data_IF_777333215514
#
_entry.id   IF_777333215514
#
_cell.length_a   1.000
_cell.length_b   1.000
_cell.length_c   1.000
_cell.angle_alpha   90.00
_cell.angle_beta   90.00
_cell.angle_gamma   90.00
#
_symmetry.space_group_name_H-M   'P 1'
#
loop_
_entity.id
_entity.type
_entity.pdbx_description
1 polymer ?
#
# COMPACT_ATOMS: atom_id res chain seq x y z
N UNK A 1 31.11 -48.83 -7.40
CA UNK A 1 30.27 -48.65 -8.84
C UNK A 1 29.10 -48.15 -8.70
N UNK A 2 28.54 -46.59 -8.53
CA UNK A 2 27.54 -46.01 -7.79
C UNK A 2 26.94 -46.01 -9.04
N UNK A 3 25.40 -45.83 -9.22
CA UNK A 3 24.30 -44.75 -10.13
C UNK A 3 23.79 -44.27 -9.45
N UNK A 4 23.87 -43.07 -9.79
CA UNK A 4 22.94 -42.31 -9.57
C UNK A 4 21.61 -42.07 -10.25
N UNK A 5 20.60 -42.29 -9.49
CA UNK A 5 19.12 -41.73 -10.15
C UNK A 5 18.52 -40.67 -9.80
N UNK A 6 19.52 -39.22 -10.54
CA UNK A 6 18.36 -38.06 -10.80
C UNK A 6 16.76 -38.31 -11.20
N UNK A 7 15.77 -37.91 -10.43
CA UNK A 7 14.32 -37.78 -10.81
C UNK A 7 14.42 -36.49 -11.15
N UNK A 8 14.28 -36.02 -12.63
CA UNK A 8 13.90 -34.70 -13.06
C UNK A 8 12.13 -34.86 -13.01
N UNK A 9 11.52 -33.92 -12.08
CA UNK A 9 10.07 -33.45 -12.23
C UNK A 9 9.99 -32.28 -13.12
N UNK A 10 9.18 -32.75 -14.30
CA UNK A 10 8.75 -31.80 -15.25
C UNK A 10 7.27 -30.95 -14.93
N UNK A 11 7.35 -30.00 -14.24
CA UNK A 11 6.52 -28.96 -14.36
C UNK A 11 5.93 -28.41 -15.78
N UNK A 12 4.91 -28.63 -16.05
CA UNK A 12 4.28 -28.81 -17.78
C UNK A 12 3.31 -27.25 -16.76
N UNK A 13 4.38 -26.08 -16.94
CA UNK A 13 3.08 -24.84 -17.20
C UNK A 13 2.37 -24.44 -18.43
N UNK A 14 1.31 -25.01 -18.22
CA UNK A 14 0.31 -24.75 -19.75
C UNK A 14 0.23 -23.35 -19.92
N UNK A 15 1.09 -22.60 -20.79
CA UNK A 15 0.66 -21.31 -21.46
C UNK A 15 -0.21 -21.10 -22.14
N UNK A 16 -1.69 -21.18 -22.33
CA UNK A 16 -2.70 -20.84 -23.30
C UNK A 16 -2.13 -19.22 -23.94
N UNK A 17 -1.20 -19.07 -24.98
CA UNK A 17 -0.98 -17.94 -25.90
C UNK A 17 -2.39 -17.75 -26.42
N UNK A 18 -3.26 -16.68 -26.29
CA UNK A 18 -4.09 -16.06 -27.20
C UNK A 18 -3.56 -15.21 -28.06
N UNK A 19 -3.41 -15.83 -29.28
CA UNK A 19 -3.25 -14.93 -30.41
C UNK A 19 -4.04 -13.70 -31.18
N UNK A 20 -3.68 -12.71 -31.18
CA UNK A 20 -4.55 -11.23 -31.20
C UNK A 20 -4.41 -11.19 -32.45
N UNK A 21 -5.12 -11.38 -33.66
CA UNK A 21 -5.27 -11.08 -35.17
C UNK A 21 -5.70 -9.58 -35.11
N UNK A 22 -5.07 -8.69 -36.00
CA UNK A 22 -4.94 -6.96 -36.37
C UNK A 22 -6.05 -7.22 -37.78
N UNK A 23 -6.82 -6.28 -36.96
CA UNK A 23 -7.87 -6.37 -38.38
C UNK A 23 -7.61 -4.75 -38.34
N UNK A 24 -7.00 -3.86 -39.03
CA UNK A 24 -6.83 -2.42 -39.51
C UNK A 24 -7.96 -2.02 -40.39
N UNK A 25 -9.22 -1.26 -39.99
CA UNK A 25 -9.70 -0.08 -41.33
C UNK A 25 -9.25 1.13 -40.49
N UNK A 26 -8.94 1.39 -41.88
CA UNK A 26 -8.68 3.33 -42.00
C UNK A 26 -10.57 4.03 -42.16
N UNK A 27 -10.78 5.27 -42.06
CA UNK A 27 -12.04 6.13 -42.05
C UNK A 27 -11.94 7.18 -41.06
N UNK A 28 -11.52 8.61 -42.12
CA UNK A 28 -11.64 9.37 -41.40
C UNK A 28 -13.01 10.00 -40.88
N UNK A 29 -13.34 10.76 -40.03
CA UNK A 29 -13.35 12.52 -40.48
C UNK A 29 -13.83 13.35 -38.74
N UNK A 30 -12.82 14.39 -38.61
CA UNK A 30 -13.60 15.33 -37.56
C UNK A 30 -14.59 16.52 -38.13
N UNK A 31 -14.80 17.19 -37.71
CA UNK A 31 -14.87 17.65 -36.22
C UNK A 31 -16.42 18.25 -35.60
N UNK A 32 -17.14 18.20 -34.05
CA UNK A 32 -17.59 19.88 -33.80
C UNK A 32 -17.28 20.01 -32.14
N UNK A 33 -16.94 20.64 -31.44
CA UNK A 33 -17.04 21.30 -30.32
C UNK A 33 -18.04 21.74 -29.21
N UNK A 34 -17.41 22.33 -28.52
CA UNK A 34 -18.18 22.61 -26.84
C UNK A 34 -18.78 22.13 -25.78
N UNK A 35 -18.05 21.94 -25.12
CA UNK A 35 -17.41 22.65 -23.56
C UNK A 35 -17.69 22.82 -22.34
N UNK A 36 -17.05 22.78 -21.84
CA UNK A 36 -17.54 22.90 -20.73
C UNK A 36 -17.70 22.80 -18.81
N UNK A 37 -16.79 22.12 -18.57
CA UNK A 37 -16.78 22.27 -16.79
C UNK A 37 -16.11 21.36 -16.07
N UNK A 38 -15.17 21.59 -15.25
CA UNK A 38 -14.76 20.78 -14.25
C UNK A 38 -15.97 20.50 -13.02
N UNK A 39 -15.69 19.30 -12.56
CA UNK A 39 -15.73 18.73 -10.79
C UNK A 39 -15.40 17.83 -10.69
N UNK A 40 -14.38 17.47 -10.24
CA UNK A 40 -14.12 17.25 -8.70
C UNK A 40 -13.87 15.51 -8.41
N UNK A 41 -12.65 14.85 -8.98
CA UNK A 41 -12.75 13.51 -8.60
C UNK A 41 -13.04 13.41 -6.95
N UNK A 42 -13.70 12.50 -6.63
CA UNK A 42 -14.21 11.51 -5.38
C UNK A 42 -13.46 10.08 -5.78
N UNK A 43 -12.61 9.62 -5.21
CA UNK A 43 -12.17 8.30 -4.98
C UNK A 43 -13.15 7.69 -4.26
N UNK A 44 -13.94 6.63 -4.81
CA UNK A 44 -14.71 5.82 -4.55
C UNK A 44 -14.23 4.14 -3.89
N UNK A 45 -14.12 4.36 -2.82
CA UNK A 45 -13.83 2.75 -2.29
C UNK A 45 -14.92 1.69 -3.14
N UNK A 46 -13.69 0.65 -3.46
CA UNK A 46 -14.72 -0.58 -3.99
C UNK A 46 -15.19 -1.36 -3.34
N UNK A 47 -16.61 -1.04 -2.99
CA UNK A 47 -17.46 -1.96 -2.58
C UNK A 47 -18.10 -2.67 -3.10
N UNK A 48 -17.59 -4.54 -3.40
CA UNK A 48 -18.31 -5.05 -4.49
C UNK A 48 -20.05 -4.70 -4.32
N UNK A 49 -20.22 -4.11 -5.71
CA UNK A 49 -21.85 -4.33 -5.46
C UNK A 49 -22.77 -5.43 -5.88
N UNK A 50 -23.35 -5.12 -4.54
CA UNK A 50 -24.55 -6.24 -4.60
C UNK A 50 -25.60 -5.27 -5.52
N UNK A 51 -26.03 -6.35 -6.44
CA UNK A 51 -26.89 -5.11 -8.10
C UNK A 51 -28.01 -4.30 -6.91
N UNK A 52 -28.45 -3.19 -6.91
CA UNK A 52 -29.49 -2.44 -6.75
C UNK A 52 -30.56 -3.26 -7.04
N UNK A 53 -31.43 -3.02 -5.84
CA UNK A 53 -32.46 -4.20 -6.24
C UNK A 53 -33.52 -2.41 -6.84
N UNK A 54 -33.37 -3.54 -8.47
CA UNK A 54 -34.53 -2.54 -9.75
C UNK A 54 -33.81 -2.95 -11.02
N UNK A 55 -32.47 -3.17 -11.15
CA UNK A 55 -31.82 -3.54 -12.32
C UNK A 55 -32.27 -5.51 -12.61
N UNK A 56 -33.14 -5.34 -13.53
CA UNK A 56 -33.32 -6.67 -14.03
C UNK A 56 -32.28 -7.45 -14.73
N UNK A 57 -32.26 -8.76 -13.25
CA UNK A 57 -30.81 -9.76 -13.72
C UNK A 57 -31.01 -10.25 -14.83
N UNK A 58 -31.41 -10.51 -16.28
CA UNK A 58 -31.37 -10.95 -17.60
C UNK A 58 -30.68 -12.70 -17.65
N UNK A 59 -31.75 -13.81 -18.14
CA UNK A 59 -30.99 -14.43 -18.75
C UNK A 59 -30.45 -14.79 -19.85
N UNK A 60 -28.79 -14.94 -19.64
CA UNK A 60 -28.15 -14.85 -20.70
C UNK A 60 -28.05 -16.42 -21.45
N UNK A 61 -27.87 -17.30 -20.88
CA UNK A 61 -27.58 -18.51 -21.38
C UNK A 61 -28.65 -19.82 -20.67
N UNK A 62 -28.97 -20.77 -21.20
CA UNK A 62 -29.43 -21.94 -20.66
C UNK A 62 -28.76 -23.02 -21.35
N UNK A 63 -27.91 -24.00 -20.19
CA UNK A 63 -27.30 -25.31 -20.68
C UNK A 63 -27.87 -26.13 -19.43
N UNK A 64 -28.15 -27.46 -20.28
CA UNK A 64 -28.32 -28.66 -19.73
C UNK A 64 -29.91 -28.33 -18.61
N UNK A 65 -30.48 -27.34 -18.95
CA UNK A 65 -31.66 -26.86 -18.01
C UNK A 65 -31.86 -25.88 -16.81
N UNK A 66 -30.24 -25.86 -16.73
CA UNK A 66 -30.02 -24.39 -15.87
C UNK A 66 -29.70 -23.24 -16.46
N UNK A 67 -30.47 -21.92 -15.54
CA UNK A 67 -30.02 -21.21 -16.05
C UNK A 67 -29.00 -20.20 -15.92
N UNK A 68 -28.51 -19.40 -16.67
CA UNK A 68 -27.42 -18.47 -16.27
C UNK A 68 -28.07 -17.29 -16.93
N UNK A 69 -27.62 -16.34 -15.56
CA UNK A 69 -27.58 -14.91 -15.81
C UNK A 69 -27.29 -13.85 -15.80
N UNK A 70 -27.19 -12.79 -15.83
CA UNK A 70 -26.10 -11.17 -15.90
C UNK A 70 -25.35 -11.38 -14.94
N UNK A 71 -26.10 -11.64 -13.84
CA UNK A 71 -25.16 -11.98 -12.58
C UNK A 71 -24.20 -12.56 -11.84
N UNK A 72 -24.12 -13.87 -12.94
CA UNK A 72 -23.58 -15.28 -13.13
C UNK A 72 -22.02 -14.81 -13.91
N UNK A 73 -22.31 -13.89 -15.14
CA UNK A 73 -21.23 -13.62 -15.53
C UNK A 73 -20.21 -12.66 -14.75
N UNK A 74 -21.05 -11.59 -14.30
CA UNK A 74 -19.90 -10.95 -13.45
C UNK A 74 -19.91 -11.14 -12.62
N UNK A 75 -20.24 -11.98 -11.72
CA UNK A 75 -19.31 -12.77 -10.37
C UNK A 75 -18.26 -13.46 -10.90
N UNK A 76 -18.17 -14.31 -12.35
CA UNK A 76 -17.31 -15.01 -13.11
C UNK A 76 -16.02 -14.16 -13.83
N UNK A 77 -16.55 -13.11 -14.11
CA UNK A 77 -15.50 -11.56 -14.12
C UNK A 77 -14.65 -10.98 -13.31
N UNK A 78 -15.35 -11.75 -11.78
CA UNK A 78 -14.48 -10.67 -10.68
C UNK A 78 -12.55 -11.34 -10.26
N UNK A 79 -12.64 -12.34 -10.95
CA UNK A 79 -11.54 -13.39 -11.01
C UNK A 79 -10.75 -13.13 -12.15
N UNK A 80 -11.24 -11.78 -13.18
CA UNK A 80 -10.14 -11.45 -14.37
C UNK A 80 -9.43 -10.33 -13.36
N UNK A 81 -7.96 -9.62 -14.08
CA UNK A 81 -7.24 -8.99 -13.85
C UNK A 81 -7.91 -7.44 -13.90
N UNK A 82 -7.97 -6.64 -13.39
CA UNK A 82 -8.64 -5.20 -12.91
C UNK A 82 -8.66 -4.29 -14.46
N UNK A 83 -7.75 -4.83 -15.19
CA UNK A 83 -8.20 -3.77 -16.56
C UNK A 83 -9.21 -4.54 -17.36
N UNK A 84 -9.68 -5.72 -17.21
CA UNK A 84 -10.80 -6.35 -17.80
C UNK A 84 -11.98 -6.00 -17.02
N UNK A 85 -12.04 -5.91 -15.59
CA UNK A 85 -12.92 -5.35 -15.08
C UNK A 85 -13.73 -4.34 -15.41
N UNK A 86 -13.18 -3.49 -15.88
CA UNK A 86 -13.54 -2.47 -16.00
C UNK A 86 -14.24 -2.35 -17.37
N UNK A 87 -14.46 -3.07 -18.30
CA UNK A 87 -14.59 -3.79 -19.71
C UNK A 87 -15.49 -4.69 -19.92
N UNK A 88 -16.35 -5.22 -18.66
CA UNK A 88 -17.32 -6.37 -18.87
C UNK A 88 -18.21 -6.30 -20.02
N UNK A 89 -18.51 -4.56 -20.62
CA UNK A 89 -19.60 -5.43 -21.46
C UNK A 89 -18.89 -5.72 -22.68
N UNK A 90 -17.76 -4.77 -23.15
CA UNK A 90 -17.17 -4.99 -24.28
C UNK A 90 -17.04 -6.87 -24.66
N UNK A 91 -16.54 -7.19 -23.51
CA UNK A 91 -16.58 -9.21 -23.24
C UNK A 91 -17.57 -9.47 -23.35
N UNK A 92 -18.55 -8.97 -22.70
CA UNK A 92 -19.47 -9.85 -22.55
C UNK A 92 -19.81 -10.96 -23.39
N UNK A 93 -20.48 -11.23 -24.23
CA UNK A 93 -20.42 -12.55 -25.35
C UNK A 93 -19.20 -13.40 -25.12
N UNK A 94 -18.00 -13.06 -25.30
CA UNK A 94 -16.93 -14.33 -24.27
C UNK A 94 -16.85 -14.52 -23.11
N UNK A 95 -17.53 -13.42 -22.42
CA UNK A 95 -17.36 -14.01 -21.34
C UNK A 95 -18.42 -15.05 -20.63
N UNK A 96 -19.80 -15.14 -21.95
CA UNK A 96 -20.67 -16.00 -21.46
C UNK A 96 -20.53 -17.10 -21.95
N UNK A 97 -19.56 -17.39 -23.56
CA UNK A 97 -19.51 -18.32 -23.83
C UNK A 97 -18.63 -19.50 -22.56
N UNK A 98 -17.49 -18.47 -21.93
CA UNK A 98 -16.71 -19.08 -20.63
C UNK A 98 -17.45 -19.77 -19.93
N UNK A 99 -18.36 -19.00 -19.66
CA UNK A 99 -18.86 -19.54 -18.17
C UNK A 99 -20.43 -20.70 -18.54
N UNK A 100 -20.75 -20.85 -20.04
CA UNK A 100 -21.09 -22.00 -20.45
C UNK A 100 -19.89 -22.78 -20.59
N UNK A 101 -19.01 -23.31 -20.86
CA UNK A 101 -17.51 -23.92 -20.88
C UNK A 101 -17.83 -24.73 -19.69
N UNK A 102 -17.28 -23.58 -18.47
CA UNK A 102 -17.16 -24.40 -17.33
C UNK A 102 -18.11 -24.49 -16.38
N UNK A 103 -19.71 -24.81 -17.08
CA UNK A 103 -20.92 -25.07 -16.75
C UNK A 103 -20.43 -26.47 -17.26
N UNK A 104 -20.31 -26.75 -18.15
CA UNK A 104 -20.15 -27.93 -19.24
C UNK A 104 -18.94 -28.71 -18.84
N UNK A 105 -17.70 -28.32 -18.29
CA UNK A 105 -17.37 -29.00 -17.38
C UNK A 105 -17.35 -29.58 -16.14
N UNK A 106 -18.29 -28.70 -15.46
CA UNK A 106 -18.58 -29.39 -14.04
C UNK A 106 -20.33 -29.89 -13.79
N UNK A 107 -20.67 -29.90 -15.17
CA UNK A 107 -21.85 -31.65 -15.74
C UNK A 107 -20.84 -32.47 -16.22
N UNK A 108 -20.06 -31.95 -16.89
CA UNK A 108 -19.40 -33.55 -16.85
C UNK A 108 -18.24 -34.17 -15.93
N UNK A 109 -17.96 -33.60 -14.84
CA UNK A 109 -17.55 -33.90 -13.40
C UNK A 109 -18.33 -34.52 -12.46
N UNK A 110 -19.48 -34.16 -12.56
CA UNK A 110 -20.74 -34.68 -11.82
C UNK A 110 -21.26 -35.92 -12.01
N UNK A 111 -20.97 -35.94 -13.65
CA UNK A 111 -21.42 -37.55 -13.96
C UNK A 111 -20.84 -38.10 -13.86
N UNK A 112 -19.08 -37.80 -13.81
CA UNK A 112 -18.01 -38.76 -13.12
C UNK A 112 -18.06 -39.27 -11.91
N UNK A 113 -18.86 -38.57 -10.85
CA UNK A 113 -19.15 -38.63 -9.61
C UNK A 113 -17.81 -37.58 -9.04
N UNK A 114 -17.00 -36.98 -9.55
CA UNK A 114 -16.28 -36.27 -8.97
C UNK A 114 -16.14 -35.79 -7.16
N UNK A 115 -17.65 -35.19 -7.05
CA UNK A 115 -18.22 -34.51 -6.37
C UNK A 115 -17.60 -35.29 -4.54
N UNK A 116 -17.68 -36.72 -5.11
CA UNK A 116 -17.20 -38.34 -4.23
C UNK A 116 -16.07 -38.52 -4.19
N UNK A 117 -15.02 -37.92 -5.06
CA UNK A 117 -13.73 -37.98 -5.15
C UNK A 117 -12.99 -37.03 -3.80
N UNK A 118 -11.81 -37.92 -3.26
CA UNK A 118 -11.41 -37.32 -2.15
C UNK A 118 -10.54 -36.09 -2.16
N UNK A 119 -10.15 -35.46 -3.18
CA UNK A 119 -9.28 -34.60 -3.66
C UNK A 119 -10.30 -33.33 -3.88
N UNK A 120 -11.60 -33.34 -4.65
CA UNK A 120 -12.63 -32.22 -4.41
C UNK A 120 -12.70 -32.08 -3.44
N UNK A 121 -13.26 -33.35 -2.26
CA UNK A 121 -13.37 -33.10 -0.90
C UNK A 121 -12.86 -32.08 -0.17
N UNK A 122 -11.23 -32.44 -0.26
CA UNK A 122 -10.35 -31.79 0.18
C UNK A 122 -10.76 -30.31 -0.52
N UNK A 123 -10.73 -30.20 -1.53
CA UNK A 123 -10.51 -28.71 -1.86
C UNK A 123 -11.47 -28.13 -1.41
N UNK A 124 -13.17 -28.43 -1.46
CA UNK A 124 -14.10 -28.17 -1.31
C UNK A 124 -14.30 -27.20 0.71
N UNK A 125 -13.29 -28.68 1.14
CA UNK A 125 -13.35 -28.45 2.74
C UNK A 125 -12.39 -27.31 2.91
N UNK A 126 -11.40 -27.28 2.03
CA UNK A 126 -10.61 -25.38 2.13
C UNK A 126 -10.94 -24.57 1.86
N UNK A 127 -12.13 -24.33 0.79
CA UNK A 127 -12.99 -23.47 0.38
C UNK A 127 -13.51 -23.39 1.68
N UNK A 128 -14.61 -24.29 2.00
CA UNK A 128 -15.14 -23.53 3.65
C UNK A 128 -14.46 -22.83 4.75
N UNK A 129 -13.09 -23.51 4.80
CA UNK A 129 -12.48 -22.61 5.81
C UNK A 129 -11.98 -21.41 5.55
N UNK A 130 -11.46 -21.55 4.08
CA UNK A 130 -11.32 -19.92 3.57
C UNK A 130 -12.24 -18.87 4.20
N UNK A 131 -13.66 -19.18 3.36
CA UNK A 131 -15.06 -18.80 3.33
C UNK A 131 -15.06 -18.21 5.11
N UNK A 132 -15.40 -19.32 5.80
CA UNK A 132 -15.48 -18.81 7.28
C UNK A 132 -14.59 -18.03 7.59
N UNK A 133 -13.37 -17.60 7.70
CA UNK A 133 -12.37 -17.05 7.87
C UNK A 133 -12.79 -15.41 7.37
N UNK A 134 -13.05 -15.31 6.00
CA UNK A 134 -12.96 -14.05 5.35
C UNK A 134 -14.33 -13.56 5.46
N UNK A 135 -15.69 -13.97 6.30
CA UNK A 135 -16.99 -13.76 6.51
C UNK A 135 -16.50 -13.38 8.00
N UNK A 136 -16.31 -14.18 8.86
CA UNK A 136 -15.51 -13.44 10.52
C UNK A 136 -14.79 -12.66 10.46
N UNK A 137 -13.82 -12.39 9.89
CA UNK A 137 -13.21 -11.20 9.66
C UNK A 137 -14.17 -10.12 9.28
N UNK A 138 -14.67 -10.05 8.29
CA UNK A 138 -15.66 -9.04 7.86
C UNK A 138 -16.64 -8.57 8.48
N UNK A 139 -17.32 -9.44 9.32
CA UNK A 139 -18.28 -9.41 10.49
C UNK A 139 -17.35 -8.66 11.49
N UNK A 140 -16.60 -8.85 12.37
CA UNK A 140 -15.44 -8.48 13.27
C UNK A 140 -14.61 -6.83 13.00
N UNK A 141 -14.49 -6.35 11.27
CA UNK A 141 -14.28 -5.16 11.22
C UNK A 141 -15.46 -4.36 11.13
N UNK A 142 -17.07 -5.13 10.47
CA UNK A 142 -17.68 -4.03 9.90
C UNK A 142 -17.91 -2.72 10.90
N UNK A 143 -18.06 -2.67 12.05
CA UNK A 143 -18.40 -1.35 12.71
C UNK A 143 -16.44 -0.95 12.94
N UNK A 144 -16.28 -1.60 13.03
CA UNK A 144 -14.33 -0.96 13.27
C UNK A 144 -13.98 -0.31 12.06
N UNK A 145 -14.38 -0.22 11.21
CA UNK A 145 -13.71 0.41 10.07
C UNK A 145 -15.03 1.46 9.11
N UNK A 146 -16.05 1.97 10.20
CA UNK A 146 -16.89 2.77 9.70
C UNK A 146 -16.00 4.20 9.64
N UNK A 147 -16.29 4.92 8.85
CA UNK A 147 -15.56 6.37 8.69
C UNK A 147 -15.75 7.30 9.81
N UNK A 148 -16.84 7.18 10.54
CA UNK A 148 -16.82 7.59 12.15
C UNK A 148 -16.19 7.12 13.14
N UNK A 149 -15.88 5.58 12.70
CA UNK A 149 -15.18 5.01 13.77
C UNK A 149 -13.82 5.56 13.61
N UNK A 150 -13.25 5.42 12.67
CA UNK A 150 -11.68 5.73 12.08
C UNK A 150 -11.71 7.37 12.02
N UNK A 151 -12.97 8.18 11.83
CA UNK A 151 -12.29 9.51 12.44
C UNK A 151 -12.38 9.72 13.92
N UNK A 152 -12.63 9.03 14.54
CA UNK A 152 -12.98 8.92 16.20
C UNK A 152 -11.02 8.74 16.95
N UNK A 153 -10.44 7.55 16.26
CA UNK A 153 -9.37 7.04 16.14
C UNK A 153 -8.47 8.05 15.60
N UNK A 154 -8.71 8.96 14.41
CA UNK A 154 -7.73 10.41 14.40
C UNK A 154 -7.71 10.69 15.19
N UNK A 155 -8.76 11.67 15.73
CA UNK A 155 -9.04 12.21 17.45
C UNK A 155 -8.06 11.83 18.57
N UNK A 156 -8.65 10.44 18.64
CA UNK A 156 -7.90 10.29 19.50
C UNK A 156 -5.73 10.39 19.77
N UNK A 157 -5.71 9.86 18.26
CA UNK A 157 -4.46 9.84 17.43
C UNK A 157 -3.77 11.31 17.89
N UNK A 158 -4.91 12.60 17.75
CA UNK A 158 -3.52 13.87 17.45
C UNK A 158 -3.94 14.41 18.98
N UNK A 159 -5.23 13.87 19.42
CA UNK A 159 -5.01 14.26 20.98
C UNK A 159 -3.79 13.83 21.84
N UNK A 160 -3.24 12.72 21.54
CA UNK A 160 -2.25 12.66 21.98
C UNK A 160 -0.66 13.11 21.43
N UNK A 161 -1.14 13.54 20.35
CA UNK A 161 0.30 13.93 19.81
C UNK A 161 0.70 14.81 20.18
N UNK A 162 2.05 15.00 20.49
CA UNK A 162 2.95 16.15 21.61
C UNK A 162 3.55 17.26 20.35
N UNK A 163 3.59 18.51 20.23
CA UNK A 163 3.78 19.37 19.51
C UNK A 163 5.24 19.03 19.05
N UNK A 164 5.88 18.67 18.12
CA UNK A 164 7.69 18.84 17.78
C UNK A 164 7.37 20.09 17.18
N UNK A 165 8.71 20.58 17.34
CA UNK A 165 9.44 21.65 16.48
C UNK A 165 9.94 20.92 15.05
N UNK A 166 9.93 22.00 14.70
CA UNK A 166 10.37 21.73 13.52
C UNK A 166 10.91 22.91 12.88
N UNK A 167 12.47 22.78 12.43
CA UNK A 167 13.68 23.82 12.03
C UNK A 167 13.62 23.76 10.31
N UNK A 168 13.74 25.25 9.62
CA UNK A 168 14.37 24.72 8.40
C UNK A 168 15.61 25.88 8.26
N UNK A 169 16.99 24.79 8.03
CA UNK A 169 18.02 25.82 7.77
C UNK A 169 18.55 25.50 6.13
N UNK A 170 19.51 26.68 6.49
CA UNK A 170 20.62 25.62 5.33
C UNK A 170 21.59 25.50 5.78
N UNK A 171 22.79 25.21 5.22
CA UNK A 171 23.99 24.87 5.80
C UNK A 171 24.88 25.13 4.21
N UNK A 172 26.31 25.35 5.28
CA UNK A 172 27.62 25.00 4.13
C UNK A 172 28.42 24.20 4.64
N UNK A 173 28.89 22.82 4.31
CA UNK A 173 29.48 22.14 4.39
C UNK A 173 30.93 21.73 3.87
N UNK A 174 32.40 21.64 4.32
CA UNK A 174 34.09 22.35 3.76
C UNK A 174 34.41 20.95 4.91
N UNK A 175 35.63 20.85 4.44
CA UNK A 175 36.26 19.47 5.27
C UNK A 175 37.09 20.39 6.43
N UNK A 176 37.62 21.30 6.25
CA UNK A 176 38.25 21.93 7.63
C UNK A 176 37.54 23.01 8.37
N UNK A 177 38.32 23.17 9.24
CA UNK A 177 37.26 24.07 10.74
C UNK A 177 38.12 25.63 9.54
N UNK A 178 39.28 25.42 9.38
CA UNK A 178 39.83 26.76 9.01
C UNK A 178 38.72 27.58 7.46
N UNK A 179 38.39 26.30 6.74
CA UNK A 179 37.34 26.98 5.95
C UNK A 179 36.06 27.59 6.19
N UNK A 180 35.62 26.74 7.40
CA UNK A 180 34.15 27.12 7.90
C UNK A 180 34.30 28.48 8.53
N UNK A 181 35.54 28.71 9.72
CA UNK A 181 36.00 30.10 10.12
C UNK A 181 36.18 30.84 9.22
N UNK A 182 36.59 30.63 7.47
CA UNK A 182 36.55 31.80 6.31
C UNK A 182 35.53 32.11 6.21
N UNK A 183 34.04 31.10 6.00
CA UNK A 183 32.58 31.47 5.57
C UNK A 183 32.27 32.43 6.50
N UNK A 184 32.50 32.00 7.86
CA UNK A 184 32.26 33.00 8.98
C UNK A 184 32.21 34.04 9.23
N UNK A 185 33.52 34.31 8.75
CA UNK A 185 34.36 35.35 8.59
C UNK A 185 33.60 36.37 7.52
N UNK A 186 33.34 35.78 6.28
CA UNK A 186 32.97 36.59 5.20
C UNK A 186 31.31 36.73 5.12
N UNK A 187 30.52 36.31 6.30
CA UNK A 187 28.98 36.10 6.50
C UNK A 187 29.24 37.11 7.35
N UNK A 188 29.82 37.60 8.61
CA UNK A 188 30.24 38.62 9.38
C UNK A 188 30.27 40.42 8.65
N UNK A 189 30.88 39.90 7.79
CA UNK A 189 31.29 41.09 6.45
C UNK A 189 30.07 41.46 5.49
N UNK A 190 28.70 40.73 5.59
CA UNK A 190 27.75 40.92 4.91
C UNK A 190 27.47 40.26 3.60
N UNK A 191 28.46 38.94 3.79
CA UNK A 191 28.09 38.09 2.52
C UNK A 191 26.54 37.52 2.30
N UNK A 192 26.50 36.90 1.11
CA UNK A 192 25.05 36.41 0.66
C UNK A 192 25.59 34.87 1.49
N UNK A 193 24.94 34.42 2.17
CA UNK A 193 24.93 32.44 2.68
C UNK A 193 24.33 31.86 1.84
N UNK A 194 23.98 32.09 0.61
CA UNK A 194 23.39 31.16 -0.17
C UNK A 194 24.15 31.10 -1.66
N UNK A 195 24.99 32.22 -1.50
CA UNK A 195 25.72 32.31 -2.62
C UNK A 195 27.18 31.59 -2.39
N UNK A 196 27.77 31.70 -0.95
CA UNK A 196 28.82 31.07 -0.55
C UNK A 196 28.43 29.68 0.05
N UNK A 197 27.19 28.91 -0.13
CA UNK A 197 26.69 27.83 0.07
C UNK A 197 27.12 27.16 -1.49
N UNK A 198 26.29 27.64 -2.64
CA UNK A 198 26.76 27.30 -3.72
C UNK A 198 28.18 27.40 -4.34
N UNK A 199 29.24 27.95 -3.58
CA UNK A 199 30.58 28.28 -4.43
C UNK A 199 31.31 27.21 -3.43
N UNK A 200 31.07 27.18 -2.21
CA UNK A 200 32.04 26.37 -1.18
C UNK A 200 31.61 25.43 -0.71
N UNK A 201 30.38 24.80 -0.31
CA UNK A 201 29.77 23.90 0.21
C UNK A 201 30.15 22.85 -0.72
N UNK A 202 30.51 21.54 0.18
CA UNK A 202 30.57 19.62 -0.53
C UNK A 202 29.51 19.09 -0.41
N UNK A 203 28.76 19.67 0.14
CA UNK A 203 27.09 19.13 -0.13
C UNK A 203 26.03 18.84 -1.13
N UNK A 204 26.05 17.93 -1.23
CA UNK A 204 25.27 18.10 -3.18
C UNK A 204 23.75 18.80 -3.13
N UNK A 205 23.34 19.29 -1.59
CA UNK A 205 22.39 20.67 -2.06
C UNK A 205 22.86 22.03 -2.15
N UNK A 206 24.12 22.26 -1.98
CA UNK A 206 25.56 23.32 -2.43
C UNK A 206 24.17 23.92 -3.28
N UNK A 207 23.53 23.49 -4.46
CA UNK A 207 23.17 24.43 -6.03
C UNK A 207 21.97 24.56 -5.03
N UNK A 208 21.67 24.45 -3.89
CA UNK A 208 20.11 25.22 -3.79
C UNK A 208 20.19 26.00 -2.82
N UNK A 209 21.17 26.78 -2.59
CA UNK A 209 21.87 27.58 -1.63
C UNK A 209 22.44 26.91 -0.24
N UNK A 210 22.28 25.38 -0.45
CA UNK A 210 22.57 24.76 0.98
C UNK A 210 20.87 24.82 1.82
N UNK A 211 20.04 24.89 1.09
CA UNK A 211 18.24 24.98 2.05
C UNK A 211 18.19 22.91 2.07
N UNK A 212 18.23 22.88 3.17
CA UNK A 212 17.53 21.54 3.61
C UNK A 212 15.87 21.04 3.42
N UNK A 213 15.29 22.60 3.83
CA UNK A 213 13.81 22.24 4.39
C UNK A 213 13.47 22.25 5.97
N UNK A 214 12.48 21.84 5.87
CA UNK A 214 12.02 21.73 7.38
C UNK A 214 12.35 20.23 7.44
N UNK A 215 12.64 19.66 8.82
CA UNK A 215 13.21 18.75 9.50
C UNK A 215 13.34 18.66 11.38
N UNK A 216 12.87 17.31 11.74
CA UNK A 216 12.72 17.42 13.43
C UNK A 216 13.39 16.86 14.04
N UNK A 217 13.77 17.09 15.51
CA UNK A 217 14.35 16.24 16.28
C UNK A 217 14.79 15.23 15.89
N UNK A 218 15.73 14.15 15.16
CA UNK A 218 16.11 13.00 15.51
C UNK A 218 16.27 12.43 13.63
N UNK A 219 15.87 13.95 12.69
CA UNK A 219 16.34 13.28 11.10
C UNK A 219 17.47 13.81 11.12
N UNK A 220 18.10 14.63 11.71
CA UNK A 220 19.79 15.14 11.65
C UNK A 220 20.09 14.81 13.05
N UNK A 221 22.03 14.68 12.31
CA UNK A 221 23.05 14.35 13.52
C UNK A 221 22.80 14.95 14.61
N UNK A 222 22.92 14.74 15.89
CA UNK A 222 22.69 15.17 16.84
C UNK A 222 23.52 17.05 16.98
N UNK A 223 24.48 16.93 16.86
CA UNK A 223 25.48 17.92 16.63
C UNK A 223 25.15 19.00 16.04
N UNK A 224 24.34 18.51 14.56
CA UNK A 224 23.63 19.46 13.72
C UNK A 224 22.42 20.13 14.42
N UNK A 225 21.43 19.15 14.63
CA UNK A 225 20.37 19.43 15.58
C UNK A 225 20.74 20.63 16.48
N UNK A 226 21.45 20.58 17.62
CA UNK A 226 22.01 21.08 18.95
C UNK A 226 22.95 22.62 18.70
N UNK A 227 23.42 22.44 17.44
CA UNK A 227 23.45 23.77 16.72
C UNK A 227 22.31 24.74 16.46
N UNK A 228 21.35 24.13 15.57
CA UNK A 228 20.63 25.01 14.89
C UNK A 228 19.28 24.68 15.86
N UNK A 229 19.21 24.55 16.63
CA UNK A 229 18.02 24.61 17.71
C UNK A 229 18.37 25.93 18.13
N UNK A 230 19.39 26.48 18.76
CA UNK A 230 19.88 27.24 19.33
C UNK A 230 20.10 28.79 18.88
N UNK A 231 19.75 28.61 17.50
CA UNK A 231 19.73 29.85 16.72
C UNK A 231 18.19 30.41 16.60
N UNK A 232 18.09 31.94 16.58
CA UNK A 232 16.91 32.52 16.25
C UNK A 232 16.44 32.83 14.64
N UNK A 233 15.83 33.09 14.10
CA UNK A 233 15.11 32.61 12.75
C UNK A 233 16.14 34.04 12.03
N UNK A 234 16.99 33.59 11.04
CA UNK A 234 17.98 34.67 10.59
C UNK A 234 19.18 34.74 11.09
N UNK A 235 19.46 33.86 11.87
CA UNK A 235 20.92 33.93 12.48
C UNK A 235 21.64 32.55 12.34
N UNK A 236 23.12 32.78 11.75
CA UNK A 236 23.69 31.35 11.69
C UNK A 236 24.96 31.14 12.72
N UNK A 237 25.64 30.06 12.54
CA UNK A 237 26.59 29.94 13.98
C UNK A 237 27.65 30.39 13.79
N UNK A 238 28.36 31.18 14.62
CA UNK A 238 29.32 31.74 14.67
C UNK A 238 30.33 30.91 15.20
N UNK A 239 30.36 29.84 15.53
CA UNK A 239 31.75 28.56 15.44
C UNK A 239 30.89 27.47 14.71
N UNK A 240 32.51 27.28 13.69
CA UNK A 240 31.85 25.90 12.78
C UNK A 240 30.84 24.32 13.93
N UNK A 241 30.48 23.95 13.27
CA UNK A 241 29.65 22.99 13.62
C UNK A 241 30.75 21.21 13.71
N UNK A 242 31.05 20.51 13.84
CA UNK A 242 31.99 19.90 13.83
C UNK A 242 30.75 18.43 14.00
N UNK A 243 30.65 17.46 12.91
CA UNK A 243 29.71 15.98 12.59
C UNK A 243 30.74 15.09 12.07
N UNK A 244 30.55 14.06 11.43
CA UNK A 244 31.21 12.93 11.36
C UNK A 244 31.42 13.03 9.42
N UNK A 245 30.45 14.33 9.04
CA UNK A 245 30.55 14.42 7.35
C UNK A 245 31.53 15.56 7.43
N UNK A 246 31.84 16.28 8.06
CA UNK A 246 33.08 17.49 8.24
C UNK A 246 32.68 18.51 8.87
N UNK A 247 32.40 19.80 8.66
CA UNK A 247 32.45 21.12 9.01
C UNK A 247 31.31 21.80 8.64
N UNK A 248 30.27 22.36 9.41
CA UNK A 248 29.32 23.26 8.99
C UNK A 248 28.79 24.32 9.63
N UNK A 249 28.34 25.24 8.90
CA UNK A 249 27.89 26.98 8.48
C UNK A 249 26.26 26.50 8.80
N UNK A 250 25.49 26.65 9.61
CA UNK A 250 24.17 26.52 9.56
C UNK A 250 23.57 27.64 9.56
N UNK A 251 22.82 28.07 9.16
CA UNK A 251 21.73 29.26 9.03
C UNK A 251 20.27 29.01 9.25
N UNK A 252 19.77 29.62 10.30
CA UNK A 252 17.97 28.42 10.32
C UNK A 252 17.42 29.70 9.80
N UNK A 253 16.37 29.22 8.54
CA UNK A 253 15.89 29.98 8.39
C UNK A 253 14.34 30.36 8.63
N UNK A 254 13.87 29.11 9.36
CA UNK A 254 12.58 29.25 10.00
C UNK A 254 12.44 28.26 11.08
N UNK A 255 11.88 28.53 11.68
CA UNK A 255 11.20 27.17 12.89
C UNK A 255 9.47 27.71 13.41
N UNK A 256 9.48 26.43 13.39
CA UNK A 256 7.72 26.29 13.51
C UNK A 256 7.16 24.74 14.32
N UNK A 257 5.89 24.78 14.67
CA UNK A 257 5.69 23.68 15.70
C UNK A 257 4.96 22.95 13.88
N UNK A 258 5.42 21.76 13.92
CA UNK A 258 5.07 20.60 12.68
C UNK A 258 3.39 20.76 12.59
N UNK A 259 2.72 20.66 11.11
CA UNK A 259 1.30 20.47 11.11
C UNK A 259 0.91 19.16 11.94
N UNK A 260 0.00 19.07 12.55
CA UNK A 260 -0.87 18.01 12.73
C UNK A 260 -1.51 17.10 11.40
N UNK A 261 -1.00 16.09 10.94
CA UNK A 261 -1.36 15.22 9.88
C UNK A 261 -2.48 15.31 9.98
N UNK A 262 -3.52 15.33 8.61
CA UNK A 262 -4.98 15.76 8.05
C UNK A 262 -5.77 13.97 8.45
N UNK A 263 -6.76 13.87 8.45
CA UNK A 263 -7.86 12.68 8.67
C UNK A 263 -7.36 11.93 7.10
N UNK A 264 -7.35 12.88 5.85
CA UNK A 264 -7.11 12.10 4.57
C UNK A 264 -5.69 11.45 4.63
N UNK A 265 -4.92 12.14 4.79
CA UNK A 265 -3.57 12.35 5.08
C UNK A 265 -3.21 10.59 6.00
N UNK A 266 -3.76 10.40 6.87
CA UNK A 266 -3.06 9.20 7.74
C UNK A 266 -4.84 8.45 7.53
N UNK A 267 -5.88 8.36 7.04
CA UNK A 267 -6.45 7.47 7.04
C UNK A 267 -6.64 5.72 7.00
N UNK A 268 -5.65 5.34 5.71
CA UNK A 268 -5.33 4.59 5.33
C UNK A 268 -4.81 3.44 6.20
N UNK A 269 -3.21 4.50 6.52
CA UNK A 269 -2.45 3.76 8.18
C UNK A 269 -3.89 3.89 9.22
N UNK A 270 -4.71 4.45 9.65
CA UNK A 270 -5.30 4.40 10.85
C UNK A 270 -6.35 2.87 10.63
N UNK A 271 -6.84 2.73 9.49
CA UNK A 271 -7.44 1.48 8.95
C UNK A 271 -7.09 0.30 8.86
N UNK A 272 -5.74 0.48 8.26
CA UNK A 272 -4.59 -0.67 8.36
C UNK A 272 -4.50 -1.00 10.44
N UNK A 273 -3.74 0.00 11.05
CA UNK A 273 -3.55 -0.26 12.60
C UNK A 273 -4.92 -0.81 12.98
N UNK A 274 -6.26 -0.55 12.63
CA UNK A 274 -7.30 -0.63 13.56
C UNK A 274 -7.51 -1.89 12.96
N UNK A 275 -7.45 -2.27 11.65
CA UNK A 275 -7.57 -3.83 11.26
C UNK A 275 -6.58 -4.87 11.81
N UNK A 276 -5.16 -4.59 12.15
CA UNK A 276 -4.25 -5.07 12.99
C UNK A 276 -4.68 -5.46 14.41
N UNK A 277 -5.02 -4.13 14.97
CA UNK A 277 -5.40 -4.46 16.28
C UNK A 277 -6.63 -5.49 16.63
N UNK A 278 -8.14 -5.38 15.97
CA UNK A 278 -8.83 -6.23 15.96
C UNK A 278 -8.44 -7.18 15.75
N UNK A 279 -7.50 -7.86 14.65
CA UNK A 279 -7.11 -9.08 14.54
C UNK A 279 -6.58 -9.73 15.58
N UNK A 280 -5.62 -9.43 16.14
CA UNK A 280 -5.11 -9.93 16.95
C UNK A 280 -5.61 -9.93 18.87
N UNK A 281 -6.30 -8.84 19.04
CA UNK A 281 -7.35 -8.80 19.90
C UNK A 281 -8.42 -10.08 19.76
N UNK A 282 -8.98 -10.67 18.69
CA UNK A 282 -9.74 -11.62 18.22
C UNK A 282 -9.19 -12.78 18.01
N UNK A 283 -8.04 -12.97 17.58
CA UNK A 283 -7.03 -14.13 17.54
C UNK A 283 -6.44 -14.58 19.11
N UNK A 284 -5.83 -13.17 19.83
CA UNK A 284 -5.68 -13.38 21.13
C UNK A 284 -6.87 -14.04 22.11
N UNK A 285 -8.23 -13.41 21.82
CA UNK A 285 -8.98 -14.69 22.05
C UNK A 285 -9.10 -15.55 22.16
N UNK A 286 -9.19 -16.25 20.90
CA UNK A 286 -9.90 -17.45 20.45
C UNK A 286 -8.20 -18.56 21.26
N UNK A 287 -7.26 -17.42 21.08
CA UNK A 287 -5.66 -18.67 21.44
C UNK A 287 -6.06 -18.94 23.43
N UNK A 288 -6.54 -17.76 24.12
CA UNK A 288 -6.43 -18.28 25.66
C UNK A 288 -7.77 -19.59 25.88
N UNK A 289 -8.77 -19.91 24.72
CA UNK A 289 -9.36 -20.90 24.85
C UNK A 289 -9.46 -22.44 24.48
N UNK A 290 -8.51 -22.03 23.17
CA UNK A 290 -8.03 -22.84 22.62
C UNK A 290 -7.54 -24.29 22.85
N UNK A 291 -7.65 -25.66 22.72
CA UNK A 291 -6.54 -26.16 23.15
C UNK A 291 -5.50 -26.68 22.21
N UNK A 292 -4.46 -25.83 22.05
CA UNK A 292 -3.13 -26.00 21.52
C UNK A 292 -2.21 -26.86 21.94
N UNK A 293 -1.92 -27.51 21.23
CA UNK A 293 -0.38 -28.48 21.05
C UNK A 293 0.47 -28.21 20.09
N UNK A 294 1.60 -27.63 19.75
CA UNK A 294 2.23 -27.49 19.10
C UNK A 294 3.55 -28.77 18.68
N UNK A 295 4.07 -29.19 17.69
CA UNK A 295 5.20 -30.29 17.65
C UNK A 295 6.35 -29.75 16.65
N UNK A 296 7.26 -29.56 16.91
CA UNK A 296 8.59 -30.02 16.06
C UNK A 296 8.15 -30.53 14.73
N UNK A 297 8.78 -30.17 13.67
CA UNK A 297 8.77 -30.79 12.13
C UNK A 297 9.54 -32.86 12.48
N UNK A 298 10.25 -32.87 12.91
CA UNK A 298 10.03 -34.36 13.60
C UNK A 298 9.13 -35.12 14.65
N UNK A 299 8.06 -34.16 14.80
CA UNK A 299 6.77 -35.10 15.49
C UNK A 299 6.87 -34.91 16.99
N UNK A 300 7.93 -34.03 17.59
CA UNK A 300 8.59 -34.19 19.26
C UNK A 300 7.46 -32.64 19.68
N UNK A 301 7.04 -32.82 20.54
CA UNK A 301 6.20 -32.15 21.36
C UNK A 301 7.39 -30.51 21.46
N UNK A 302 6.57 -29.22 20.96
CA UNK A 302 6.71 -28.07 21.21
C UNK A 302 6.83 -27.59 23.04
N UNK A 303 7.71 -27.30 24.12
CA UNK A 303 7.65 -26.60 25.15
C UNK A 303 6.44 -25.75 24.56
N UNK A 304 5.38 -25.39 25.85
CA UNK A 304 4.62 -24.33 25.61
C UNK A 304 5.60 -23.03 25.91
N UNK A 305 5.30 -21.98 24.90
CA UNK A 305 5.81 -20.97 24.73
C UNK A 305 4.80 -20.00 25.44
N UNK A 306 5.18 -19.58 26.57
CA UNK A 306 3.56 -18.06 26.73
C UNK A 306 3.36 -17.15 25.73
N UNK A 307 2.33 -17.11 25.37
CA UNK A 307 2.30 -15.94 24.67
C UNK A 307 2.93 -14.76 24.94
N UNK A 308 3.64 -14.14 23.58
CA UNK A 308 4.63 -13.09 23.30
C UNK A 308 3.24 -11.88 23.90
N UNK A 309 3.74 -11.35 25.26
CA UNK A 309 2.63 -10.05 25.86
C UNK A 309 2.62 -8.84 24.68
#
# INVERSE_FOLDING_TARGET
>A
MTISLQRLAAGAVLSLLVAASAFAQTGTTTPSTQGGTAQGGAAQGETAQQPAAGESDPVVAIVNGKTLRRSDVIASAQSLPPQYRNQIDAYFPALVDRLIDMTLMADEGRKENLQNDPEVKQMVTNYEDQAMREVLLRRQLKDKLTDAALQSKYNEMVKGMKPQEELRASHILVPTEAEAKDIIAQLDKGADFAKLAKEKSKDPGATNGGDLGYFSDGEMVPEFWAAADKLNKGEYTKAPVKTQFGWHVILLTDKRTKPTPTYDQVKDQIKDNVTQEVIATYLGGLHKTAKIQKFAPDGKPLPDQPAAQ
#
